data_IF_481335019041
#
_entry.id   IF_481335019041
#
_cell.length_a   1.000
_cell.length_b   1.000
_cell.length_c   1.000
_cell.angle_alpha   90.00
_cell.angle_beta   90.00
_cell.angle_gamma   90.00
#
_symmetry.space_group_name_H-M   'P 1'
#
loop_
_entity.id
_entity.type
_entity.pdbx_description
1 polymer ?
#
# COMPACT_ATOMS: atom_id res chain seq x y z
N UNK A 1 5.81 -17.76 -49.84
CA UNK A 1 5.72 -17.74 -47.95
C UNK A 1 6.04 -16.93 -47.16
N UNK A 2 4.68 -16.43 -46.48
CA UNK A 2 4.44 -15.40 -45.22
C UNK A 2 4.79 -15.58 -44.22
N UNK A 3 6.00 -14.95 -43.54
CA UNK A 3 6.25 -15.00 -42.48
C UNK A 3 5.12 -13.67 -41.60
N UNK A 4 4.59 -14.92 -40.49
CA UNK A 4 3.79 -14.01 -39.87
C UNK A 4 5.12 -13.09 -38.37
N UNK A 5 4.94 -11.84 -38.44
CA UNK A 5 5.76 -11.17 -37.63
C UNK A 5 4.33 -10.81 -36.40
N UNK A 6 4.93 -11.18 -34.75
CA UNK A 6 4.09 -11.33 -34.14
C UNK A 6 4.57 -10.36 -32.99
N UNK A 7 3.56 -9.37 -33.08
CA UNK A 7 3.69 -7.87 -32.82
C UNK A 7 4.11 -8.14 -30.97
N UNK A 8 5.62 -7.87 -30.41
CA UNK A 8 5.30 -7.20 -29.04
C UNK A 8 4.85 -5.82 -29.48
N UNK A 9 3.94 -5.78 -28.61
CA UNK A 9 3.36 -4.40 -28.13
C UNK A 9 4.62 -3.57 -27.20
N UNK A 10 5.68 -2.83 -27.11
CA UNK A 10 6.28 -2.29 -26.08
C UNK A 10 4.97 -1.39 -25.87
N UNK A 11 5.37 -0.99 -24.57
CA UNK A 11 4.58 0.16 -23.24
C UNK A 11 5.17 1.75 -24.66
N UNK A 12 4.01 2.15 -24.99
CA UNK A 12 4.32 3.37 -25.82
C UNK A 12 4.60 4.52 -25.22
N UNK A 13 5.48 5.45 -24.93
CA UNK A 13 5.97 6.40 -24.57
C UNK A 13 5.05 7.11 -24.51
N UNK A 14 4.30 7.89 -23.41
CA UNK A 14 3.57 8.54 -23.07
C UNK A 14 2.23 8.93 -22.05
N UNK A 15 2.35 7.33 -21.00
CA UNK A 15 1.27 7.45 -20.55
C UNK A 15 2.17 8.13 -18.88
N UNK A 16 1.23 9.07 -18.76
CA UNK A 16 1.82 9.93 -17.69
C UNK A 16 1.63 9.04 -16.08
N UNK A 17 2.92 8.51 -15.75
CA UNK A 17 2.35 7.43 -14.65
C UNK A 17 2.58 8.30 -13.53
N UNK A 18 1.22 8.56 -12.62
CA UNK A 18 0.83 9.64 -11.50
C UNK A 18 2.21 8.88 -10.57
N UNK A 19 3.69 9.38 -10.63
CA UNK A 19 4.60 8.99 -9.82
C UNK A 19 4.40 9.30 -8.61
N UNK A 20 3.51 10.80 -8.32
CA UNK A 20 3.36 11.97 -7.53
C UNK A 20 1.72 12.37 -7.38
N UNK A 21 1.11 11.99 -6.50
CA UNK A 21 -0.37 12.73 -6.71
C UNK A 21 -0.43 13.88 -5.16
N UNK A 22 -1.44 14.57 -5.44
CA UNK A 22 -1.76 14.94 -4.01
C UNK A 22 -2.46 14.00 -3.41
N UNK A 23 -2.49 14.47 -1.82
CA UNK A 23 -3.18 13.55 -0.77
C UNK A 23 -5.00 13.71 -1.10
N UNK A 24 -5.15 14.90 -1.64
CA UNK A 24 -6.31 15.36 -1.76
C UNK A 24 -6.92 14.78 -3.26
N UNK A 25 -5.67 14.33 -4.10
CA UNK A 25 -6.31 13.54 -5.20
C UNK A 25 -6.47 12.14 -5.04
N UNK A 26 -6.42 11.76 -4.33
CA UNK A 26 -6.37 10.23 -3.52
C UNK A 26 -7.38 9.78 -2.86
N UNK A 27 -7.57 10.64 -1.65
CA UNK A 27 -8.74 11.29 -1.01
C UNK A 27 -10.15 10.95 -1.88
N UNK A 28 -10.88 10.36 -2.25
CA UNK A 28 -12.20 9.68 -2.67
C UNK A 28 -12.33 8.68 -3.79
N UNK A 29 -11.22 8.18 -4.18
CA UNK A 29 -10.90 7.40 -4.95
C UNK A 29 -11.21 5.78 -4.51
N UNK A 30 -11.86 5.64 -5.67
CA UNK A 30 -12.39 4.02 -5.29
C UNK A 30 -11.61 2.76 -4.90
N UNK A 31 -11.73 1.86 -4.39
CA UNK A 31 -10.91 0.98 -4.12
C UNK A 31 -11.82 -0.28 -4.69
N UNK A 32 -11.25 -1.46 -5.20
CA UNK A 32 -11.92 -2.65 -5.56
C UNK A 32 -10.88 -3.60 -5.18
N UNK A 33 -11.53 -5.05 -5.04
CA UNK A 33 -10.63 -6.15 -5.52
C UNK A 33 -10.11 -6.70 -6.33
N UNK A 34 -9.59 -7.95 -6.54
CA UNK A 34 -9.28 -8.13 -7.80
C UNK A 34 -10.74 -8.90 -8.72
N UNK A 35 -11.74 -9.40 -8.02
CA UNK A 35 -12.67 -9.82 -8.30
C UNK A 35 -13.81 -8.55 -9.24
N UNK A 36 -13.25 -7.41 -9.00
CA UNK A 36 -14.04 -6.12 -9.03
C UNK A 36 -15.10 -5.84 -8.77
N UNK A 37 -14.93 -5.98 -7.34
CA UNK A 37 -15.98 -5.93 -6.56
C UNK A 37 -15.84 -4.67 -5.75
N UNK A 38 -16.43 -3.79 -5.88
CA UNK A 38 -16.70 -2.41 -4.74
C UNK A 38 -16.12 -2.47 -3.20
N UNK A 39 -15.24 -2.11 -2.76
CA UNK A 39 -14.58 -1.99 -1.76
C UNK A 39 -14.99 -0.81 -0.77
N UNK A 40 -15.20 0.34 -1.55
CA UNK A 40 -15.53 1.48 -1.02
C UNK A 40 -14.61 2.69 -1.22
N UNK A 41 -14.15 3.63 -0.66
CA UNK A 41 -13.29 4.60 -1.22
C UNK A 41 -12.28 5.14 -0.33
N UNK A 42 -11.33 5.82 -0.27
CA UNK A 42 -10.40 6.29 0.38
C UNK A 42 -10.64 7.79 1.14
N UNK A 43 -11.09 7.53 2.32
CA UNK A 43 -11.22 8.56 3.56
C UNK A 43 -10.26 9.56 3.73
N UNK A 44 -9.28 9.38 3.97
CA UNK A 44 -7.76 9.63 4.24
C UNK A 44 -6.32 8.88 4.04
N UNK A 45 -5.36 9.42 4.10
CA UNK A 45 -4.11 9.12 3.99
C UNK A 45 -3.61 9.64 5.20
N UNK A 46 -2.70 8.75 5.87
CA UNK A 46 -1.71 8.32 7.14
C UNK A 46 -0.27 8.65 6.59
N UNK A 47 -0.13 9.78 7.21
CA UNK A 47 1.27 9.75 7.02
C UNK A 47 1.97 9.32 8.43
N UNK A 48 3.78 8.64 8.33
CA UNK A 48 4.41 8.70 9.39
C UNK A 48 5.20 10.06 9.39
N UNK A 49 5.57 10.95 10.12
CA UNK A 49 6.02 11.86 10.16
C UNK A 49 7.75 11.72 10.54
N UNK A 50 7.92 11.25 11.14
CA UNK A 50 8.97 10.63 11.45
C UNK A 50 10.11 10.22 9.88
N UNK A 51 9.90 9.58 8.94
CA UNK A 51 10.36 9.46 7.69
C UNK A 51 9.54 9.99 6.43
N UNK A 52 8.55 10.51 6.98
CA UNK A 52 7.56 11.16 5.69
C UNK A 52 7.02 10.09 4.85
N UNK A 53 6.92 8.93 4.99
CA UNK A 53 6.44 8.18 4.09
C UNK A 53 4.87 8.01 4.42
N UNK A 54 3.77 7.42 3.50
CA UNK A 54 2.40 7.11 3.91
C UNK A 54 2.38 5.68 4.55
N UNK A 55 1.98 5.77 5.85
CA UNK A 55 1.49 4.50 6.81
C UNK A 55 0.68 3.47 5.86
N UNK A 56 -0.89 4.47 6.30
CA UNK A 56 -1.90 3.46 5.71
C UNK A 56 -3.07 4.58 4.87
N UNK A 57 -3.65 3.87 4.56
CA UNK A 57 -5.00 4.98 3.17
C UNK A 57 -5.94 4.29 4.24
N UNK A 58 -6.59 5.14 5.01
CA UNK A 58 -8.08 4.95 5.35
C UNK A 58 -9.13 4.60 4.67
N UNK A 59 -10.13 3.31 4.53
CA UNK A 59 -10.78 2.90 3.98
C UNK A 59 -11.90 2.95 3.91
N UNK A 60 -13.06 3.67 4.08
CA UNK A 60 -14.64 3.78 4.02
C UNK A 60 -15.07 2.55 3.36
N UNK A 61 -15.65 1.39 4.30
CA UNK A 61 -16.49 0.59 3.60
C UNK A 61 -17.86 0.28 4.28
N UNK A 62 -19.16 0.21 2.91
CA UNK A 62 -20.23 -0.32 3.71
C UNK A 62 -21.28 0.37 4.16
N UNK A 63 -20.87 1.90 3.89
CA UNK A 63 -22.48 2.60 4.25
C UNK A 63 -22.97 3.64 2.50
N UNK A 64 -24.02 3.68 2.81
CA UNK A 64 -24.53 4.70 2.15
C UNK A 64 -24.49 6.09 2.23
N UNK A 65 -23.65 7.12 1.78
CA UNK A 65 -23.41 8.70 2.44
C UNK A 65 -23.56 8.85 3.64
N UNK A 66 -22.49 8.41 4.90
CA UNK A 66 -22.09 8.58 5.74
C UNK A 66 -23.17 8.53 7.17
N UNK A 67 -23.68 7.13 6.77
CA UNK A 67 -24.36 7.13 7.86
C UNK A 67 -24.10 5.55 7.94
N UNK A 68 -23.38 4.89 9.00
CA UNK A 68 -22.53 3.37 9.63
C UNK A 68 -21.46 3.25 8.62
N UNK A 69 -20.52 3.98 8.04
CA UNK A 69 -19.49 3.42 7.44
C UNK A 69 -18.47 3.48 8.20
N UNK A 70 -17.82 1.70 8.31
CA UNK A 70 -17.25 1.29 9.48
C UNK A 70 -15.60 1.60 8.06
N UNK A 71 -14.82 2.31 9.03
CA UNK A 71 -13.17 2.84 8.59
C UNK A 71 -12.58 1.35 8.77
N UNK A 72 -11.53 1.31 7.75
CA UNK A 72 -10.18 0.54 8.00
C UNK A 72 -9.08 0.86 7.51
N UNK A 73 -7.75 0.79 8.21
CA UNK A 73 -6.80 1.33 7.95
C UNK A 73 -6.18 -0.01 6.85
N UNK A 74 -5.77 0.52 6.19
CA UNK A 74 -5.02 -1.22 5.12
C UNK A 74 -3.99 0.21 4.85
N UNK A 75 -2.99 -0.88 4.94
CA UNK A 75 -1.78 -0.79 4.76
C UNK A 75 -1.32 -0.31 3.35
N UNK A 76 -0.51 1.34 3.12
CA UNK A 76 -0.70 1.43 1.74
C UNK A 76 0.39 0.27 0.55
N UNK A 77 1.50 -0.68 1.49
CA UNK A 77 2.02 -1.62 0.63
C UNK A 77 0.80 -2.63 0.38
N UNK A 78 0.01 -2.43 0.68
CA UNK A 78 -1.62 -3.72 0.21
C UNK A 78 -2.47 -3.10 -1.00
N UNK A 79 -2.07 -1.52 -0.93
CA UNK A 79 -2.75 -1.15 -2.33
C UNK A 79 -2.00 -0.86 -3.71
N UNK A 80 -2.75 -1.54 -5.09
CA UNK A 80 -2.12 -0.99 -5.53
C UNK A 80 -2.83 -0.16 -6.71
N UNK A 81 -1.88 0.82 -7.36
CA UNK A 81 -2.90 2.17 -8.22
C UNK A 81 -3.00 1.48 -9.47
N UNK A 82 -3.92 1.64 -10.05
CA UNK A 82 -3.65 1.48 -11.33
C UNK A 82 -3.83 2.73 -11.85
N UNK A 83 -3.08 2.85 -13.41
CA UNK A 83 -2.69 3.86 -13.49
C UNK A 83 -3.23 4.80 -14.76
N UNK A 84 -4.44 3.83 -15.17
CA UNK A 84 -5.61 4.19 -15.94
C UNK A 84 -6.63 4.16 -15.36
N UNK A 85 -7.03 4.21 -14.81
CA UNK A 85 -8.36 4.47 -13.93
C UNK A 85 -8.57 4.57 -12.21
N UNK A 86 -9.11 5.67 -11.95
CA UNK A 86 -8.60 6.90 -10.63
C UNK A 86 -9.10 5.48 -9.82
N UNK A 87 -8.58 4.60 -9.68
CA UNK A 87 -9.38 3.31 -8.39
C UNK A 87 -7.95 2.80 -8.07
N UNK A 88 -7.64 2.24 -6.45
CA UNK A 88 -6.93 1.35 -6.32
C UNK A 88 -7.27 -0.33 -6.04
N UNK A 89 -6.62 -1.49 -6.52
CA UNK A 89 -7.03 -2.63 -6.13
C UNK A 89 -6.31 -2.63 -4.70
N UNK A 90 -6.90 -3.53 -3.83
CA UNK A 90 -6.77 -4.29 -2.64
C UNK A 90 -6.85 -5.70 -2.70
N UNK A 91 -6.34 -6.56 -2.79
CA UNK A 91 -6.19 -7.82 -2.80
C UNK A 91 -6.90 -8.63 -1.51
N UNK A 92 -8.33 -8.11 -1.01
CA UNK A 92 -8.92 -8.88 0.02
C UNK A 92 -10.04 -9.12 -0.92
N UNK A 93 -10.95 -10.55 -0.05
CA UNK A 93 -12.07 -10.57 -0.48
C UNK A 93 -13.34 -9.63 0.53
N UNK A 94 -14.43 -9.18 -0.20
CA UNK A 94 -15.30 -8.28 0.46
C UNK A 94 -15.80 -8.64 1.62
N UNK A 95 -16.07 -9.99 2.23
CA UNK A 95 -16.27 -10.66 3.04
C UNK A 95 -15.18 -10.87 4.39
N UNK A 96 -14.18 -11.27 4.12
CA UNK A 96 -12.59 -10.64 4.49
C UNK A 96 -13.09 -9.19 5.02
N UNK A 97 -13.33 -8.28 4.38
CA UNK A 97 -13.38 -6.79 4.58
C UNK A 97 -14.44 -6.46 5.88
N UNK A 98 -15.55 -7.04 5.71
CA UNK A 98 -16.94 -7.10 6.47
C UNK A 98 -16.72 -7.62 7.81
N UNK A 99 -16.16 -8.78 7.97
CA UNK A 99 -15.74 -8.84 9.05
C UNK A 99 -14.39 -8.85 9.97
N UNK A 100 -13.69 -7.60 9.04
CA UNK A 100 -12.33 -7.34 9.59
C UNK A 100 -12.77 -6.36 10.93
N UNK A 101 -11.59 -6.02 11.79
CA UNK A 101 -11.86 -5.19 12.63
C UNK A 101 -11.49 -3.93 12.15
N UNK A 102 -12.31 -2.21 12.18
CA UNK A 102 -12.35 -1.46 12.19
C UNK A 102 -12.79 -0.53 13.31
N UNK A 103 -13.15 0.39 12.63
CA UNK A 103 -13.15 1.62 13.77
C UNK A 103 -13.90 2.64 13.39
N UNK A 104 -14.86 3.49 14.17
CA UNK A 104 -15.72 4.77 14.35
C UNK A 104 -15.15 5.75 12.68
N UNK A 105 -15.88 6.41 12.60
CA UNK A 105 -15.06 7.99 11.94
C UNK A 105 -15.57 8.88 13.19
N UNK A 106 -16.04 8.65 14.36
CA UNK A 106 -16.47 9.00 15.29
C UNK A 106 -15.20 9.01 16.36
N UNK A 107 -14.74 7.84 16.54
CA UNK A 107 -13.88 7.50 16.96
C UNK A 107 -12.53 6.24 16.87
N UNK A 108 -11.66 7.54 16.80
CA UNK A 108 -10.39 6.87 15.75
C UNK A 108 -9.26 6.83 16.58
N UNK A 109 -8.73 5.21 16.26
CA UNK A 109 -7.37 4.90 17.26
C UNK A 109 -5.95 5.83 17.14
N UNK A 110 -5.88 5.25 17.85
CA UNK A 110 -4.09 6.45 18.21
C UNK A 110 -3.04 5.31 17.07
N UNK A 111 -3.16 5.82 16.42
CA UNK A 111 -2.69 5.59 15.24
C UNK A 111 -0.51 5.43 15.77
N UNK A 112 -0.08 6.47 16.53
CA UNK A 112 0.89 6.69 17.16
C UNK A 112 1.40 5.12 18.33
N UNK A 113 0.22 4.45 18.51
CA UNK A 113 0.44 2.91 19.22
C UNK A 113 1.01 2.34 18.19
N UNK A 114 2.25 1.87 18.26
CA UNK A 114 2.95 0.52 17.61
C UNK A 114 2.54 -0.54 17.49
N UNK A 115 1.64 -0.97 18.42
CA UNK A 115 0.97 -2.23 18.90
C UNK A 115 0.08 -2.35 18.18
N UNK A 116 -0.90 -1.51 17.97
CA UNK A 116 -2.11 -0.84 17.13
C UNK A 116 -1.70 -1.47 15.54
N UNK A 117 -0.37 -0.82 15.20
CA UNK A 117 -0.04 -0.52 13.36
C UNK A 117 0.04 -1.99 13.36
N UNK A 118 0.71 -2.70 14.43
CA UNK A 118 1.32 -4.18 14.05
C UNK A 118 0.47 -4.63 13.41
N UNK A 119 -0.60 -4.89 14.72
CA UNK A 119 -1.92 -5.60 14.29
C UNK A 119 -2.39 -5.48 13.15
N UNK A 120 -2.41 -4.38 12.45
CA UNK A 120 -3.10 -4.14 11.18
C UNK A 120 -2.01 -4.86 10.17
N UNK A 121 -0.85 -4.73 10.28
CA UNK A 121 -0.03 -5.22 9.46
C UNK A 121 -0.25 -6.82 9.77
N UNK A 122 -0.49 -7.57 10.46
CA UNK A 122 -0.68 -8.83 10.93
C UNK A 122 -1.78 -9.25 10.25
N UNK A 123 -2.76 -8.49 10.17
CA UNK A 123 -4.02 -8.82 9.21
C UNK A 123 -3.75 -8.77 8.20
N UNK A 124 -2.96 -8.37 7.60
CA UNK A 124 -3.00 -8.13 5.90
C UNK A 124 -1.93 -8.92 5.24
N UNK A 125 -0.81 -9.30 6.58
CA UNK A 125 0.36 -10.35 5.99
C UNK A 125 1.24 -9.41 5.32
N UNK A 126 1.18 -7.94 5.92
CA UNK A 126 2.56 -7.23 5.05
C UNK A 126 3.67 -6.89 6.46
N UNK A 127 4.23 -6.32 5.60
CA UNK A 127 5.78 -6.36 6.40
C UNK A 127 5.50 -4.53 6.59
N UNK A 128 5.78 -4.24 7.77
CA UNK A 128 5.51 -2.68 8.39
C UNK A 128 6.95 -1.80 7.78
N UNK A 129 6.08 -0.73 6.86
CA UNK A 129 7.64 0.56 6.13
C UNK A 129 8.29 0.58 6.76
N UNK A 130 8.25 0.72 8.76
CA UNK A 130 9.50 1.19 9.40
C UNK A 130 10.49 0.17 9.60
N UNK A 131 10.38 -0.87 9.19
CA UNK A 131 11.06 -2.54 9.34
C UNK A 131 11.80 -2.50 7.90
N UNK A 132 11.46 -1.94 7.01
CA UNK A 132 12.24 -2.14 5.66
C UNK A 132 13.62 -0.51 5.40
N UNK A 133 13.13 0.61 6.70
CA UNK A 133 13.87 1.49 6.46
C UNK A 133 15.67 0.51 7.89
N UNK A 134 15.02 -0.25 8.43
CA UNK A 134 16.39 -0.45 9.16
C UNK A 134 17.43 -2.07 8.85
N UNK A 135 17.10 -2.48 7.15
CA UNK A 135 18.04 -3.09 6.72
C UNK A 135 19.03 -2.77 6.10
N UNK A 136 19.32 -1.23 5.74
CA UNK A 136 20.31 -0.63 5.19
C UNK A 136 21.40 -0.48 6.85
N UNK A 137 22.26 -1.12 7.38
CA UNK A 137 23.26 -1.06 8.13
C UNK A 137 23.85 -1.80 8.39
N UNK A 138 23.24 -3.51 8.17
CA UNK A 138 24.46 -4.43 8.98
C UNK A 138 24.54 -5.35 7.46
N UNK A 139 25.55 -5.26 6.61
CA UNK A 139 26.03 -6.20 5.79
C UNK A 139 27.49 -5.61 5.28
N UNK A 140 27.92 -6.99 5.74
CA UNK A 140 29.14 -6.99 5.68
C UNK A 140 30.81 -6.03 5.69
N UNK A 141 31.12 -6.38 7.63
CA UNK A 141 32.49 -7.18 7.77
C UNK A 141 32.66 -7.90 7.52
N UNK A 142 32.34 -8.54 6.87
CA UNK A 142 33.13 -9.83 6.55
C UNK A 142 34.50 -10.21 5.73
N UNK A 143 35.27 -10.82 6.75
CA UNK A 143 36.44 -11.41 6.39
C UNK A 143 37.14 -11.44 5.18
N UNK A 144 38.21 -10.50 4.69
CA UNK A 144 39.33 -11.39 3.81
C UNK A 144 40.46 -10.82 4.24
N UNK A 145 41.38 -11.33 4.47
CA UNK A 145 42.01 -11.91 4.03
C UNK A 145 43.65 -11.90 3.66
N UNK A 146 44.40 -13.04 4.51
CA UNK A 146 45.57 -12.95 4.13
C UNK A 146 46.72 -12.63 3.11
N UNK A 147 47.55 -11.47 2.83
CA UNK A 147 48.97 -12.13 2.07
C UNK A 147 50.50 -11.30 2.50
N UNK A 148 51.56 -11.51 3.38
CA UNK A 148 52.77 -11.55 3.42
C UNK A 148 53.59 -10.53 2.65
N UNK A 149 54.91 -10.63 3.03
CA UNK A 149 56.46 -10.01 2.78
C UNK A 149 56.64 -9.21 3.21
N UNK A 150 57.72 -8.41 4.05
CA UNK A 150 58.68 -9.48 4.20
C UNK A 150 59.99 -8.24 3.80
N UNK A 151 60.56 -8.29 4.75
CA UNK A 151 62.67 -8.17 5.22
C UNK A 151 63.13 -8.28 6.12
#
# INVERSE_FOLDING_TARGET
>A
MATHSQGHTSPTTGEKIRRVVSAGSVTGDSVRNLSGDDLGNIQEIMLDVNDGSIAYAVLSFGGFLGMGDKLFAVPWQALTLVQDEEHFLLDVDKKKLENAPGFDKDNWPDFSDPSWGQGIHDHYGTTPYWQRGGQQGQGQQGAGGTARRGV
#
